data_IF_131646313275
#
_entry.id   IF_131646313275
#
_cell.length_a   1.000
_cell.length_b   1.000
_cell.length_c   1.000
_cell.angle_alpha   90.00
_cell.angle_beta   90.00
_cell.angle_gamma   90.00
#
_symmetry.space_group_name_H-M   'P 1'
#
loop_
_entity.id
_entity.type
_entity.pdbx_description
1 polymer ?
#
# COMPACT_ATOMS: atom_id res chain seq x y z
N UNK A 1 -10.83 9.57 -32.79
CA UNK A 1 -11.37 8.66 -32.41
C UNK A 1 -12.72 8.97 -31.83
N UNK A 2 -14.09 8.55 -32.01
CA UNK A 2 -15.02 8.25 -31.99
C UNK A 2 -15.07 7.81 -30.12
N UNK A 3 -16.48 7.79 -29.15
CA UNK A 3 -16.38 6.74 -28.48
C UNK A 3 -16.34 5.40 -28.58
N UNK A 4 -17.42 5.21 -29.08
CA UNK A 4 -16.94 3.38 -29.77
C UNK A 4 -15.97 2.92 -30.35
N UNK A 5 -15.28 3.94 -31.11
CA UNK A 5 -13.90 3.14 -31.81
C UNK A 5 -12.75 3.49 -30.68
N UNK A 6 -12.91 4.07 -29.45
CA UNK A 6 -12.03 4.29 -28.08
C UNK A 6 -12.12 3.03 -27.28
N UNK A 7 -13.47 2.45 -26.86
CA UNK A 7 -13.81 1.06 -26.87
C UNK A 7 -13.40 0.06 -27.25
N UNK A 8 -13.59 -0.08 -28.91
CA UNK A 8 -13.06 -1.16 -29.44
C UNK A 8 -11.84 -1.56 -29.44
N UNK A 9 -10.76 -0.23 -29.74
CA UNK A 9 -9.40 -0.50 -29.68
C UNK A 9 -9.06 -0.75 -28.14
N UNK A 10 -9.77 -0.58 -27.18
CA UNK A 10 -9.48 -1.23 -25.58
C UNK A 10 -9.50 -2.46 -25.81
N UNK A 11 -10.73 -3.01 -26.44
CA UNK A 11 -11.55 -4.49 -26.15
C UNK A 11 -10.28 -5.27 -27.18
N UNK A 12 -9.81 -4.92 -28.10
CA UNK A 12 -8.61 -5.21 -28.81
C UNK A 12 -7.49 -6.05 -28.34
N UNK A 13 -7.01 -4.71 -28.12
CA UNK A 13 -5.73 -4.70 -27.51
C UNK A 13 -5.69 -5.79 -25.75
N UNK A 14 -7.03 -5.69 -25.19
CA UNK A 14 -6.84 -6.51 -24.24
C UNK A 14 -7.18 -7.96 -24.43
N UNK A 15 -7.96 -8.50 -25.85
CA UNK A 15 -7.80 -9.87 -26.45
C UNK A 15 -6.64 -10.13 -26.72
N UNK A 16 -5.79 -9.10 -27.22
CA UNK A 16 -4.52 -9.70 -27.34
C UNK A 16 -3.27 -9.79 -26.29
N UNK A 17 -3.18 -8.79 -24.89
CA UNK A 17 -2.34 -9.23 -24.02
C UNK A 17 -2.80 -10.27 -22.84
N UNK A 18 -4.02 -10.32 -23.01
CA UNK A 18 -4.77 -11.78 -22.42
C UNK A 18 -5.40 -11.40 -21.36
N UNK A 19 -6.32 -12.08 -20.81
CA UNK A 19 -7.31 -11.92 -19.64
C UNK A 19 -6.55 -11.15 -18.11
N UNK A 20 -5.54 -11.71 -17.98
CA UNK A 20 -4.94 -11.03 -16.90
C UNK A 20 -4.58 -9.87 -16.47
N UNK A 21 -4.13 -9.06 -18.29
CA UNK A 21 -4.07 -7.75 -18.31
C UNK A 21 -4.90 -6.99 -18.05
N UNK A 22 -6.32 -7.40 -18.52
CA UNK A 22 -7.64 -6.59 -17.79
C UNK A 22 -7.80 -6.49 -16.43
N UNK A 23 -7.62 -7.72 -15.68
CA UNK A 23 -7.74 -8.00 -14.56
C UNK A 23 -6.56 -7.31 -13.32
N UNK A 24 -5.31 -6.75 -14.10
CA UNK A 24 -4.39 -6.42 -13.50
C UNK A 24 -4.64 -4.51 -13.52
N UNK A 25 -5.16 -4.12 -14.32
CA UNK A 25 -6.08 -2.80 -14.50
C UNK A 25 -6.83 -2.49 -13.49
N UNK A 26 -7.87 -3.55 -12.90
CA UNK A 26 -9.46 -3.10 -12.54
C UNK A 26 -8.60 -3.49 -11.51
N UNK A 27 -7.21 -4.46 -10.87
CA UNK A 27 -6.79 -4.20 -9.03
C UNK A 27 -6.21 -3.08 -9.23
N UNK A 28 -5.54 -2.14 -10.24
CA UNK A 28 -4.85 -0.81 -9.68
C UNK A 28 -6.00 0.29 -9.38
N UNK A 29 -6.81 0.26 -9.95
CA UNK A 29 -8.63 0.89 -9.41
C UNK A 29 -8.22 1.15 -7.98
N UNK A 30 -8.29 -0.21 -7.25
CA UNK A 30 -8.29 -0.68 -5.63
C UNK A 30 -7.15 0.14 -4.98
N UNK A 31 -6.06 0.38 -5.31
CA UNK A 31 -4.70 0.73 -4.67
C UNK A 31 -4.93 2.52 -4.59
N UNK A 32 -5.16 2.25 -3.46
CA UNK A 32 -5.04 4.31 -3.16
C UNK A 32 -3.91 4.89 -3.53
N UNK A 33 -4.06 5.98 -4.04
CA UNK A 33 -2.73 6.90 -4.12
C UNK A 33 -1.69 6.70 -5.14
N UNK A 34 -1.83 4.86 -6.19
CA UNK A 34 -1.31 5.04 -7.06
C UNK A 34 -1.82 5.20 -8.50
N UNK A 35 -0.90 5.84 -9.31
CA UNK A 35 -1.39 5.71 -10.86
C UNK A 35 -1.11 4.79 -11.74
N UNK A 36 -1.79 4.66 -12.66
CA UNK A 36 -1.27 3.31 -13.32
C UNK A 36 -1.66 3.84 -14.74
N UNK A 37 -1.13 3.72 -16.04
CA UNK A 37 -1.73 3.54 -17.01
C UNK A 37 -0.93 2.35 -17.57
N UNK A 38 -1.94 2.16 -19.01
CA UNK A 38 -1.14 1.06 -20.26
C UNK A 38 -1.31 1.91 -21.95
N UNK A 39 -0.35 1.52 -22.34
CA UNK A 39 0.15 2.02 -23.76
C UNK A 39 0.44 1.08 -24.28
N UNK A 40 -0.06 0.56 -26.07
CA UNK A 40 0.34 0.20 -26.97
C UNK A 40 1.85 0.26 -27.35
N UNK A 41 2.33 -0.74 -28.24
CA UNK A 41 3.46 -0.57 -29.05
C UNK A 41 3.82 0.82 -29.72
N UNK A 42 2.57 1.38 -30.21
CA UNK A 42 2.81 3.18 -30.70
C UNK A 42 2.72 4.52 -29.47
N UNK A 43 2.83 3.69 -28.31
CA UNK A 43 3.15 4.80 -27.27
C UNK A 43 0.90 5.08 -27.16
N UNK A 44 0.46 4.86 -27.85
CA UNK A 44 -1.11 5.47 -27.10
C UNK A 44 -1.23 4.54 -25.93
N UNK A 45 -2.53 5.60 -25.17
CA UNK A 45 -3.20 5.58 -24.37
C UNK A 45 -3.95 4.17 -24.54
N UNK A 46 -3.96 2.78 -23.78
CA UNK A 46 -5.23 1.98 -23.93
C UNK A 46 -5.83 2.05 -22.67
N UNK A 47 -5.74 2.35 -21.27
CA UNK A 47 -5.45 2.36 -19.94
C UNK A 47 -5.69 3.18 -18.61
N UNK A 48 -6.21 3.65 -18.43
CA UNK A 48 -5.74 4.55 -17.07
C UNK A 48 -6.96 4.27 -16.05
N UNK A 49 -6.46 4.50 -14.63
CA UNK A 49 -6.95 3.82 -13.60
C UNK A 49 -7.42 5.81 -13.03
N UNK A 50 -8.78 5.48 -12.21
CA UNK A 50 -9.29 6.64 -11.77
C UNK A 50 -8.16 7.57 -11.19
N UNK A 51 -6.91 6.76 -10.28
CA UNK A 51 -6.43 8.32 -9.44
C UNK A 51 -5.43 9.06 -10.61
N UNK A 52 -5.35 8.00 -12.01
CA UNK A 52 -4.17 8.96 -12.98
C UNK A 52 -5.04 9.69 -13.60
N UNK A 53 -6.20 9.29 -13.74
CA UNK A 53 -7.29 10.34 -15.14
C UNK A 53 -7.39 11.88 -13.73
N UNK A 54 -7.74 11.75 -12.81
CA UNK A 54 -7.53 12.89 -11.20
C UNK A 54 -6.42 13.68 -11.51
N UNK A 55 -4.97 12.99 -11.56
CA UNK A 55 -3.79 13.94 -11.37
C UNK A 55 -3.45 14.62 -13.04
N UNK A 56 -4.11 13.63 -14.01
CA UNK A 56 -3.94 14.29 -15.02
C UNK A 56 -4.78 15.60 -15.87
N UNK A 57 -5.93 15.42 -14.76
CA UNK A 57 -6.76 16.38 -15.15
C UNK A 57 -7.73 15.98 -16.30
N UNK A 58 -7.84 14.48 -16.44
CA UNK A 58 -9.37 13.78 -17.30
C UNK A 58 -10.33 13.52 -16.61
N UNK A 59 -11.51 13.68 -17.07
CA UNK A 59 -12.89 13.36 -16.62
C UNK A 59 -13.07 12.31 -16.45
N UNK A 60 -12.59 11.06 -17.29
CA UNK A 60 -12.34 9.49 -17.81
C UNK A 60 -11.44 9.52 -18.23
N UNK A 61 -10.78 7.80 -18.18
CA UNK A 61 -9.95 7.00 -18.69
C UNK A 61 -10.15 7.41 -20.58
N UNK A 62 -11.34 7.52 -21.41
CA UNK A 62 -12.19 7.75 -22.33
C UNK A 62 -11.46 8.98 -22.92
N UNK A 63 -11.15 10.06 -22.23
CA UNK A 63 -10.05 11.52 -22.49
C UNK A 63 -8.87 11.31 -22.99
N UNK A 64 -8.75 10.36 -22.82
CA UNK A 64 -6.90 10.11 -23.03
C UNK A 64 -6.98 8.79 -24.04
N UNK A 65 -7.54 7.90 -23.82
CA UNK A 65 -7.69 6.54 -24.95
C UNK A 65 -7.53 6.55 -26.43
N UNK A 66 -6.50 5.95 -27.00
CA UNK A 66 -6.24 6.10 -28.23
C UNK A 66 -5.08 7.54 -29.00
N UNK A 67 -4.80 8.32 -27.94
CA UNK A 67 -4.01 9.27 -28.09
C UNK A 67 -2.02 9.16 -27.25
N UNK A 68 -1.42 9.57 -27.64
CA UNK A 68 -0.22 9.51 -27.41
C UNK A 68 -0.15 10.42 -26.33
N UNK A 69 1.35 10.29 -25.61
CA UNK A 69 1.40 11.64 -24.65
C UNK A 69 2.23 12.43 -25.49
N UNK A 70 2.81 12.61 -26.76
CA UNK A 70 2.71 14.03 -27.50
C UNK A 70 1.58 14.86 -27.43
N UNK A 71 -0.43 14.12 -27.57
CA UNK A 71 -1.06 14.95 -27.83
C UNK A 71 -1.77 15.00 -26.48
N UNK A 72 -1.27 14.78 -25.20
CA UNK A 72 -1.59 15.09 -23.80
C UNK A 72 -0.95 16.22 -23.02
N UNK A 73 -0.13 16.16 -23.54
CA UNK A 73 0.78 16.83 -22.46
C UNK A 73 2.40 17.68 -23.09
N UNK A 74 3.04 18.25 -22.54
CA UNK A 74 3.51 19.48 -22.48
C UNK A 74 5.11 18.87 -23.86
N UNK A 75 5.32 19.39 -24.96
CA UNK A 75 6.61 18.38 -25.20
C UNK A 75 8.00 18.36 -24.46
N UNK A 76 8.24 18.59 -23.25
CA UNK A 76 9.52 18.29 -22.25
C UNK A 76 8.75 17.18 -21.72
N UNK A 77 7.90 17.15 -21.13
CA UNK A 77 7.17 16.03 -20.50
C UNK A 77 6.39 14.69 -21.05
N UNK A 78 6.00 15.13 -22.36
CA UNK A 78 5.97 13.77 -23.44
C UNK A 78 7.03 13.15 -24.08
N UNK A 79 8.16 13.95 -24.37
CA UNK A 79 9.11 13.37 -24.54
C UNK A 79 10.05 12.70 -23.41
N UNK A 80 10.26 13.06 -22.40
CA UNK A 80 10.36 12.27 -21.14
C UNK A 80 9.91 11.04 -20.94
N UNK A 81 8.51 10.59 -21.22
CA UNK A 81 7.68 9.77 -21.19
C UNK A 81 7.68 9.09 -22.22
N UNK A 82 7.86 9.15 -23.37
CA UNK A 82 8.40 8.11 -24.75
C UNK A 82 9.71 7.76 -24.99
N UNK A 83 10.70 8.53 -24.23
CA UNK A 83 12.04 8.01 -24.20
C UNK A 83 11.87 6.84 -22.99
N UNK A 84 11.03 6.63 -22.20
CA UNK A 84 11.48 6.04 -21.05
C UNK A 84 10.71 4.28 -21.37
N UNK A 85 9.52 4.28 -21.76
CA UNK A 85 8.14 3.58 -22.47
C UNK A 85 9.06 2.97 -23.38
N UNK A 86 9.76 3.36 -24.37
CA UNK A 86 10.49 3.29 -25.46
C UNK A 86 11.51 2.17 -25.24
N UNK A 87 12.39 2.39 -23.72
CA UNK A 87 13.63 1.77 -23.69
C UNK A 87 13.06 0.74 -23.15
N UNK A 88 11.47 0.45 -22.45
CA UNK A 88 11.47 -0.80 -21.65
C UNK A 88 10.99 -1.38 -22.66
N UNK A 89 10.64 -1.06 -24.24
CA UNK A 89 10.13 -2.16 -25.08
C UNK A 89 10.91 -2.98 -25.74
N UNK A 90 11.87 -1.69 -26.32
CA UNK A 90 12.78 -2.05 -26.64
C UNK A 90 13.39 -3.19 -26.49
N UNK A 91 14.06 -3.05 -24.51
CA UNK A 91 15.07 -4.16 -23.85
C UNK A 91 14.32 -4.97 -23.20
N UNK A 92 12.27 -5.24 -23.58
CA UNK A 92 11.51 -6.27 -23.03
C UNK A 92 11.79 -6.65 -21.52
N UNK A 93 12.65 -5.42 -20.91
CA UNK A 93 13.14 -5.85 -19.29
C UNK A 93 11.85 -4.39 -18.67
N UNK A 94 11.80 -5.31 -17.45
CA UNK A 94 11.07 -3.51 -16.30
C UNK A 94 11.93 -2.62 -15.94
N UNK A 95 11.83 -1.77 -16.19
CA UNK A 95 12.25 -0.57 -15.22
C UNK A 95 11.84 0.03 -14.02
N UNK A 96 12.54 -0.27 -12.89
CA UNK A 96 11.95 -0.05 -11.18
C UNK A 96 12.47 1.24 -10.82
N UNK A 97 11.45 2.31 -9.92
CA UNK A 97 11.28 3.45 -9.46
C UNK A 97 12.42 4.33 -9.89
N UNK A 98 12.44 4.87 -10.78
CA UNK A 98 12.71 5.58 -11.84
C UNK A 98 12.02 7.12 -11.49
N UNK A 99 12.72 8.38 -10.83
CA UNK A 99 12.21 9.81 -11.32
C UNK A 99 11.68 9.81 -12.43
N UNK A 100 10.20 10.47 -12.13
CA UNK A 100 9.45 10.47 -13.03
C UNK A 100 9.05 12.10 -13.10
N UNK A 101 8.73 13.09 -13.81
CA UNK A 101 8.35 14.82 -13.85
C UNK A 101 6.74 14.16 -13.28
N UNK A 102 6.07 15.31 -12.77
CA UNK A 102 4.77 15.28 -12.32
C UNK A 102 3.86 15.79 -13.79
N UNK A 103 2.84 15.40 -14.02
CA UNK A 103 1.76 15.32 -15.56
C UNK A 103 1.51 17.11 -15.24
N UNK A 104 0.99 17.31 -14.24
CA UNK A 104 0.49 18.85 -13.80
C UNK A 104 1.62 19.59 -13.43
N UNK A 105 1.69 21.02 -14.16
CA UNK A 105 2.78 21.69 -13.74
C UNK A 105 2.83 22.41 -12.44
N UNK A 106 2.40 21.98 -11.56
CA UNK A 106 2.24 22.68 -10.15
C UNK A 106 2.75 22.07 -9.04
N UNK A 107 3.26 21.50 -8.64
CA UNK A 107 4.27 20.98 -7.61
C UNK A 107 5.71 20.48 -7.67
N UNK A 108 6.37 21.32 -7.49
CA UNK A 108 7.86 20.03 -7.15
C UNK A 108 8.20 18.48 -6.82
N UNK A 109 6.72 17.56 -7.03
CA UNK A 109 6.82 16.84 -6.57
C UNK A 109 7.70 15.73 -7.29
N UNK A 110 8.32 14.93 -6.92
CA UNK A 110 9.29 14.00 -7.92
C UNK A 110 8.16 12.61 -8.17
N UNK A 111 7.83 12.03 -8.56
CA UNK A 111 7.08 10.65 -9.04
C UNK A 111 7.74 9.74 -9.22
N UNK A 112 7.63 8.84 -8.51
CA UNK A 112 8.52 7.38 -8.39
C UNK A 112 7.76 6.96 -9.43
N UNK A 113 8.41 6.30 -10.98
CA UNK A 113 7.38 5.17 -11.83
C UNK A 113 8.28 3.70 -11.38
N UNK A 114 7.33 2.84 -12.01
CA UNK A 114 8.14 1.47 -12.90
C UNK A 114 7.03 1.19 -13.67
N UNK A 115 8.08 0.25 -14.31
CA UNK A 115 7.65 0.36 -15.92
C UNK A 115 7.61 -0.90 -16.54
N UNK A 116 6.39 -1.41 -16.99
CA UNK A 116 6.81 -2.82 -17.39
C UNK A 116 6.49 -3.03 -18.75
N UNK A 117 7.17 -4.22 -19.62
CA UNK A 117 6.48 -4.74 -20.44
C UNK A 117 5.69 -5.37 -20.76
N UNK A 118 4.53 -5.35 -21.92
CA UNK A 118 3.69 -6.27 -21.83
C UNK A 118 3.88 -6.96 -23.09
N UNK A 119 3.10 -7.89 -23.01
CA UNK A 119 3.46 -9.14 -23.87
C UNK A 119 1.93 -9.53 -24.29
N UNK A 120 2.12 -10.04 -25.77
CA UNK A 120 1.06 -11.00 -25.84
C UNK A 120 1.59 -12.38 -26.14
N UNK A 121 0.50 -13.17 -25.65
CA UNK A 121 0.29 -14.64 -25.66
C UNK A 121 1.82 -15.98 -26.74
N UNK A 122 2.15 -14.80 -27.40
CA UNK A 122 3.37 -15.28 -27.90
C UNK A 122 4.85 -14.86 -27.57
N UNK A 123 5.01 -13.72 -26.63
CA UNK A 123 6.13 -13.34 -25.60
C UNK A 123 6.20 -11.98 -26.72
N UNK A 124 5.82 -11.40 -27.81
CA UNK A 124 5.75 -10.11 -28.20
C UNK A 124 5.96 -9.09 -27.67
N UNK A 125 6.61 -8.04 -27.38
CA UNK A 125 6.11 -7.18 -26.46
C UNK A 125 4.87 -6.09 -27.61
N UNK A 126 4.04 -5.96 -26.83
CA UNK A 126 2.90 -5.42 -27.81
C UNK A 126 2.23 -4.03 -26.52
N UNK A 127 3.40 -3.41 -26.00
CA UNK A 127 3.18 -2.22 -25.10
C UNK A 127 4.00 -2.05 -23.68
N UNK A 128 3.42 -1.19 -22.76
CA UNK A 128 3.87 -0.92 -21.39
C UNK A 128 2.78 -0.65 -20.72
N UNK A 129 3.23 -1.18 -19.19
CA UNK A 129 2.53 -0.74 -17.94
C UNK A 129 3.17 0.07 -17.37
N UNK A 130 2.67 1.59 -17.04
CA UNK A 130 3.56 2.47 -15.90
C UNK A 130 2.79 2.42 -14.16
N UNK A 131 3.18 2.31 -13.20
CA UNK A 131 2.74 2.11 -12.15
C UNK A 131 3.62 3.50 -11.63
N UNK A 132 3.07 4.73 -11.15
CA UNK A 132 3.58 5.33 -10.38
C UNK A 132 2.80 5.81 -9.05
N UNK A 133 3.43 6.55 -8.07
CA UNK A 133 3.30 7.44 -7.28
C UNK A 133 3.79 8.41 -6.54
N UNK A 134 3.36 9.42 -5.48
CA UNK A 134 4.08 10.69 -5.67
C UNK A 134 5.23 10.18 -4.18
N UNK A 135 5.87 10.67 -4.13
CA UNK A 135 6.86 10.62 -2.84
C UNK A 135 6.46 11.37 -2.06
N UNK A 136 6.07 10.90 -0.77
CA UNK A 136 5.46 12.12 0.16
C UNK A 136 7.08 12.90 0.16
N UNK A 137 6.30 14.18 0.26
CA UNK A 137 7.18 15.44 0.48
C UNK A 137 7.96 15.26 2.15
N UNK A 138 9.57 15.39 2.05
CA UNK A 138 9.82 15.62 2.89
C UNK A 138 9.38 16.62 4.00
N UNK A 139 8.28 16.89 4.76
CA UNK A 139 7.29 17.40 5.61
C UNK A 139 6.03 17.97 5.13
N UNK A 140 5.77 16.89 3.75
CA UNK A 140 4.47 17.11 3.65
C UNK A 140 3.49 16.48 5.07
N UNK A 141 2.62 17.16 5.47
CA UNK A 141 1.74 16.79 6.86
C UNK A 141 1.32 15.16 6.66
N UNK A 142 1.62 15.09 8.03
CA UNK A 142 1.88 13.29 7.97
C UNK A 142 0.53 12.98 7.38
N UNK A 143 0.03 11.16 6.56
CA UNK A 143 -0.83 10.85 6.77
C UNK A 143 -1.62 10.21 7.73
N UNK A 144 -2.47 10.10 7.94
CA UNK A 144 -2.71 8.92 8.99
C UNK A 144 -2.39 7.49 9.14
N UNK A 145 -2.09 7.30 7.89
CA UNK A 145 -1.69 6.09 7.54
C UNK A 145 -0.54 5.91 7.63
N UNK A 146 0.41 6.77 7.24
CA UNK A 146 1.91 6.95 7.37
C UNK A 146 2.04 7.24 9.14
N UNK A 147 1.21 8.12 9.80
CA UNK A 147 0.96 8.09 11.44
C UNK A 147 0.75 6.76 12.25
N UNK A 148 -0.04 5.73 11.70
CA UNK A 148 -0.52 4.61 12.14
C UNK A 148 0.48 3.30 11.66
N UNK A 149 1.53 3.44 10.86
CA UNK A 149 2.61 2.79 10.64
C UNK A 149 3.82 2.86 11.95
N UNK A 150 4.00 4.27 12.47
CA UNK A 150 4.56 4.72 13.26
C UNK A 150 4.40 4.25 14.32
N UNK A 151 3.22 4.52 14.32
CA UNK A 151 2.55 3.94 16.27
C UNK A 151 2.28 2.75 16.19
N UNK A 152 1.94 1.77 15.25
CA UNK A 152 2.30 0.48 15.39
C UNK A 152 3.71 0.57 15.71
N UNK A 153 4.96 0.47 15.38
CA UNK A 153 6.15 0.55 14.81
C UNK A 153 6.63 0.53 16.26
N UNK A 154 6.23 1.20 16.84
CA UNK A 154 6.67 1.89 18.36
C UNK A 154 5.99 0.96 19.22
N UNK A 155 4.56 0.69 19.36
CA UNK A 155 4.20 -0.33 20.12
C UNK A 155 4.92 -1.45 19.92
N UNK A 156 4.86 -1.99 19.05
CA UNK A 156 6.02 -3.32 18.62
C UNK A 156 7.05 -3.27 19.34
N UNK A 157 8.15 -2.49 18.88
CA UNK A 157 9.50 -2.10 19.95
C UNK A 157 9.03 -2.04 21.55
N UNK A 158 8.10 -1.32 21.60
CA UNK A 158 7.88 -1.23 23.19
C UNK A 158 6.83 -1.94 24.08
N UNK A 159 5.88 -2.69 23.58
CA UNK A 159 5.14 -3.44 24.17
C UNK A 159 5.35 -4.06 25.55
N UNK A 160 7.10 -4.55 25.77
CA UNK A 160 6.93 -4.55 26.99
C UNK A 160 6.91 -3.27 28.25
N UNK A 161 7.02 -2.26 27.93
CA UNK A 161 7.41 -1.04 28.89
C UNK A 161 5.63 -0.69 29.19
N UNK A 162 5.89 0.33 30.33
CA UNK A 162 4.62 1.06 30.59
C UNK A 162 4.21 2.02 29.45
N UNK A 163 3.45 1.28 28.37
CA UNK A 163 3.11 2.11 27.68
C UNK A 163 1.55 2.63 27.10
N UNK A 164 1.15 3.98 27.62
CA UNK A 164 0.35 4.62 27.75
C UNK A 164 -0.08 5.05 26.19
N UNK A 165 -1.34 5.11 26.62
CA UNK A 165 -2.27 6.16 25.05
C UNK A 165 -1.42 7.58 24.69
N UNK A 166 -1.09 8.42 26.16
CA UNK A 166 -0.41 9.37 26.11
C UNK A 166 0.66 9.84 25.28
N UNK A 167 1.46 8.38 25.88
CA UNK A 167 2.82 8.09 25.48
C UNK A 167 2.60 7.84 23.69
N UNK A 168 1.85 7.18 23.37
CA UNK A 168 1.87 6.80 21.95
C UNK A 168 1.63 7.94 21.05
N UNK A 169 0.02 8.99 21.61
CA UNK A 169 0.04 10.13 20.94
C UNK A 169 0.86 11.39 20.66
N UNK A 170 2.04 11.39 22.23
CA UNK A 170 3.34 12.47 21.68
C UNK A 170 4.10 12.02 21.18
N UNK A 171 4.19 10.58 20.61
CA UNK A 171 4.99 10.18 19.80
C UNK A 171 5.06 10.54 18.51
N UNK A 172 3.97 11.09 18.01
CA UNK A 172 3.50 10.73 16.84
C UNK A 172 2.26 12.90 16.90
N UNK A 173 3.38 13.34 18.03
CA UNK A 173 2.43 15.01 18.10
C UNK A 173 0.90 15.13 17.87
N UNK A 174 -0.17 14.51 18.60
CA UNK A 174 -1.31 14.40 18.11
C UNK A 174 -2.21 14.40 20.19
N UNK A 175 -3.50 14.31 20.04
CA UNK A 175 -4.06 13.90 21.18
C UNK A 175 -4.24 12.49 21.42
N UNK A 176 -4.62 12.05 22.59
CA UNK A 176 -4.82 10.71 22.69
C UNK A 176 -6.29 10.38 22.08
N UNK A 177 -7.18 11.73 22.24
CA UNK A 177 -8.69 11.19 21.49
C UNK A 177 -8.51 11.37 20.37
N UNK A 178 -7.97 11.83 19.83
CA UNK A 178 -7.54 11.76 18.41
C UNK A 178 -6.95 10.84 18.35
N UNK A 179 -5.08 10.47 18.95
CA UNK A 179 -4.87 8.88 18.28
C UNK A 179 -6.03 7.95 18.39
N UNK A 180 -6.99 8.01 19.22
CA UNK A 180 -8.15 6.59 19.18
C UNK A 180 -8.47 6.87 18.53
N UNK A 181 -9.98 7.97 17.90
CA UNK A 181 -10.29 7.78 17.35
C UNK A 181 -9.59 7.78 15.39
N UNK A 182 -8.78 8.15 14.89
CA UNK A 182 -8.41 8.01 14.07
C UNK A 182 -7.84 6.10 13.90
N UNK A 183 -7.18 5.64 15.06
CA UNK A 183 -6.52 4.60 15.42
C UNK A 183 -7.78 3.40 14.92
N UNK A 184 -9.04 3.75 15.31
CA UNK A 184 -10.43 2.96 15.53
C UNK A 184 -10.58 3.06 13.98
N UNK A 185 -10.45 4.29 13.46
CA UNK A 185 -11.59 4.46 12.06
C UNK A 185 -10.72 3.57 10.73
N UNK A 186 -9.37 3.39 11.04
CA UNK A 186 -8.07 2.96 10.59
C UNK A 186 -8.18 1.55 10.48
N UNK A 187 -7.92 0.74 11.46
CA UNK A 187 -7.08 -0.22 11.84
C UNK A 187 -8.37 -1.00 12.26
N UNK A 188 -9.53 -0.33 12.84
CA UNK A 188 -10.68 -1.49 13.20
C UNK A 188 -11.07 -1.30 14.67
N UNK A 189 -9.73 -1.27 15.46
CA UNK A 189 -10.00 -1.99 17.05
C UNK A 189 -8.86 -0.21 17.61
N UNK A 190 -9.16 -0.39 19.04
CA UNK A 190 -8.22 0.58 19.59
C UNK A 190 -7.20 0.33 19.58
N UNK A 191 -6.13 1.67 20.03
CA UNK A 191 -4.91 0.99 20.35
C UNK A 191 -4.29 0.23 21.77
N UNK A 192 -5.22 0.32 22.59
CA UNK A 192 -5.53 -0.32 24.00
C UNK A 192 -5.20 -1.94 23.37
N UNK A 193 -6.29 -2.27 22.26
CA UNK A 193 -6.66 -3.36 21.95
C UNK A 193 -5.40 -3.70 21.19
N UNK A 194 -5.00 -3.29 20.49
CA UNK A 194 -3.86 -3.59 19.68
C UNK A 194 -2.58 -3.95 20.60
N UNK A 195 -2.11 -3.37 21.13
CA UNK A 195 -1.10 -3.13 22.35
C UNK A 195 -1.41 -4.97 23.20
N UNK A 196 -2.57 -4.72 23.47
CA UNK A 196 -2.96 -6.22 24.20
C UNK A 196 -2.98 -7.55 23.32
N UNK A 197 -3.19 -7.46 21.93
CA UNK A 197 -2.89 -8.53 21.54
C UNK A 197 -1.46 -8.60 21.03
N UNK A 198 -0.50 -7.66 20.79
CA UNK A 198 0.69 -8.11 20.63
C UNK A 198 1.29 -8.75 22.36
N UNK A 199 0.95 -8.05 23.18
CA UNK A 199 1.74 -8.47 24.19
C UNK A 199 1.02 -10.31 24.66
N UNK A 200 0.15 -10.27 24.66
CA UNK A 200 -0.95 -11.79 24.48
C UNK A 200 -0.28 -13.09 23.03
N UNK A 201 0.51 -12.19 22.23
CA UNK A 201 1.14 -12.93 21.20
C UNK A 201 2.32 -13.22 21.69
N UNK A 202 3.26 -12.26 22.19
CA UNK A 202 4.59 -12.27 22.64
C UNK A 202 4.30 -13.43 24.03
N UNK A 203 3.22 -13.20 25.06
CA UNK A 203 3.25 -14.30 26.09
C UNK A 203 3.12 -15.96 25.36
N UNK A 204 2.26 -15.70 24.47
CA UNK A 204 1.73 -17.10 23.47
C UNK A 204 3.20 -17.72 23.30
N UNK A 205 4.28 -17.28 22.78
CA UNK A 205 5.52 -17.54 22.32
C UNK A 205 6.08 -18.05 23.41
N UNK A 206 6.05 -17.41 24.37
CA UNK A 206 7.04 -17.73 25.82
C UNK A 206 5.99 -18.79 26.78
N UNK A 207 5.47 -19.14 26.80
CA UNK A 207 4.39 -20.27 26.98
C UNK A 207 4.58 -21.54 26.43
N UNK A 208 4.93 -21.39 24.78
CA UNK A 208 5.33 -22.43 24.41
C UNK A 208 7.02 -22.64 24.26
N UNK A 209 8.02 -22.00 24.50
CA UNK A 209 9.19 -22.14 24.54
C UNK A 209 9.73 -22.21 25.64
N UNK A 210 9.32 -21.91 26.68
CA UNK A 210 10.15 -21.78 28.19
C UNK A 210 9.32 -22.06 29.22
N UNK A 211 10.40 -22.58 30.28
CA UNK A 211 9.48 -22.93 31.56
C UNK A 211 9.55 -22.04 32.58
N UNK A 212 9.41 -20.81 32.18
CA UNK A 212 8.90 -19.25 33.11
C UNK A 212 8.18 -19.71 33.78
N UNK A 213 7.90 -19.01 35.01
CA UNK A 213 6.40 -18.95 35.75
C UNK A 213 5.56 -17.83 34.87
N UNK A 214 4.45 -18.12 34.86
CA UNK A 214 3.73 -17.16 34.11
C UNK A 214 3.18 -16.17 34.95
N UNK A 215 3.31 -15.80 36.00
CA UNK A 215 3.53 -14.70 36.52
C UNK A 215 4.83 -13.97 35.62
N UNK A 216 5.79 -14.13 35.76
CA UNK A 216 7.43 -14.01 35.19
C UNK A 216 7.01 -13.37 33.39
N UNK A 217 6.23 -14.13 32.83
CA UNK A 217 5.78 -14.10 31.36
C UNK A 217 4.78 -12.90 31.29
N UNK A 218 3.50 -12.53 32.77
CA UNK A 218 2.80 -11.79 32.20
C UNK A 218 3.74 -10.60 32.89
N UNK A 219 4.53 -10.24 33.52
CA UNK A 219 5.24 -9.03 33.82
C UNK A 219 6.14 -8.85 32.46
N UNK A 220 6.60 -9.71 32.11
CA UNK A 220 8.02 -9.53 31.04
C UNK A 220 7.51 -8.97 29.56
N UNK A 221 6.13 -10.00 29.44
CA UNK A 221 5.38 -8.42 28.10
C UNK A 221 4.50 -7.73 28.51
N UNK A 222 4.62 -7.11 29.58
CA UNK A 222 4.52 -5.79 30.16
C UNK A 222 2.73 -5.65 30.56
N UNK A 223 2.16 -7.13 31.52
CA UNK A 223 1.31 -7.22 32.09
C UNK A 223 1.36 -6.40 33.74
N UNK A 224 1.14 -5.48 34.03
CA UNK A 224 1.53 -5.29 35.73
C UNK A 224 0.21 -6.03 36.45
N UNK A 225 -0.44 -6.54 36.35
CA UNK A 225 -1.20 -7.99 37.18
C UNK A 225 -1.85 -9.02 36.20
N UNK A 226 -1.27 -9.95 37.04
CA UNK A 226 -1.30 -11.53 36.43
C UNK A 226 -2.84 -12.11 36.37
N UNK A 227 -4.23 -11.55 37.31
CA UNK A 227 -5.25 -11.65 37.17
C UNK A 227 -5.83 -11.22 35.39
N UNK A 228 -5.27 -9.72 35.55
CA UNK A 228 -5.65 -9.21 34.11
C UNK A 228 -5.28 -9.48 33.15
N UNK A 229 -3.86 -10.00 32.97
CA UNK A 229 -3.36 -11.00 32.03
C UNK A 229 -4.06 -12.42 31.68
N UNK A 230 -4.30 -13.12 32.84
CA UNK A 230 -5.09 -14.24 32.49
C UNK A 230 -6.24 -14.16 32.18
N UNK A 231 -7.37 -13.31 32.58
CA UNK A 231 -9.04 -12.90 31.82
C UNK A 231 -8.55 -12.31 30.73
N UNK A 232 -7.42 -11.77 30.08
CA UNK A 232 -7.47 -10.99 28.99
C UNK A 232 -6.57 -12.30 27.94
N UNK A 233 -5.79 -13.12 28.31
CA UNK A 233 -5.65 -14.31 27.42
C UNK A 233 -6.19 -15.38 27.19
N UNK A 234 -7.44 -15.99 28.40
CA UNK A 234 -8.54 -17.06 27.95
C UNK A 234 -9.93 -15.55 28.01
N UNK A 235 -9.63 -14.93 27.11
CA UNK A 235 -10.59 -13.98 26.55
C UNK A 235 -10.12 -14.43 25.21
N UNK A 236 -8.77 -14.24 24.60
CA UNK A 236 -8.44 -14.42 23.52
C UNK A 236 -8.20 -15.23 22.77
N UNK A 237 -7.67 -16.86 23.98
CA UNK A 237 -7.72 -18.32 23.44
C UNK A 237 -8.44 -18.86 23.66
N UNK A 238 -9.40 -19.12 24.77
CA UNK A 238 -10.61 -19.71 25.62
C UNK A 238 -10.07 -20.24 26.47
N UNK A 239 -8.33 -20.52 26.34
CA UNK A 239 -7.90 -21.40 27.35
C UNK A 239 -7.26 -20.83 28.49
N UNK A 240 -7.13 -20.75 29.46
CA UNK A 240 -6.31 -20.07 31.16
C UNK A 240 -4.56 -20.24 30.08
N UNK A 241 -3.42 -19.34 30.70
CA UNK A 241 -2.29 -19.48 30.08
C UNK A 241 -1.89 -20.83 30.52
N UNK A 242 -2.11 -21.69 31.52
CA UNK A 242 -1.59 -22.67 31.94
C UNK A 242 -2.29 -23.75 31.38
N UNK A 243 -3.57 -24.02 31.35
CA UNK A 243 -4.17 -24.46 29.93
C UNK A 243 -3.88 -24.47 28.95
N UNK A 244 -3.71 -23.29 28.48
CA UNK A 244 -2.59 -23.50 26.92
C UNK A 244 -1.17 -23.81 26.87
N UNK A 245 -0.13 -23.90 28.04
CA UNK A 245 0.82 -24.28 28.08
C UNK A 245 0.94 -25.95 28.17
N UNK A 246 -0.34 -26.43 28.84
CA UNK A 246 0.01 -27.99 29.31
C UNK A 246 -0.70 -28.42 27.88
N UNK A 247 -1.61 -28.44 27.11
CA UNK A 247 -1.92 -28.34 25.78
C UNK A 247 -0.91 -27.89 24.90
N UNK A 248 -0.03 -26.97 24.52
CA UNK A 248 0.90 -26.91 23.23
C UNK A 248 2.27 -27.38 23.80
N UNK A 249 2.79 -27.84 24.82
CA UNK A 249 3.74 -28.17 25.07
C UNK A 249 3.62 -29.69 26.10
N UNK A 250 4.46 -30.20 25.19
CA UNK A 250 4.39 -31.60 25.86
C UNK A 250 5.51 -31.96 26.93
#
# INVERSE_FOLDING_TARGET
>A
MTLQEKREFQRAFFRKAGHNAEMFRMAMDCVPGVAFNMKDDRGRIVALNRFNCDICNFRDELDAVGRTSAELFPDVLARAYMTKDRAVQERGEPVLKEPQPYPADRSARDMIASRFPLHDKQGHVIGTACVYYMEPLEGARPTWEREMKRVTAFIDRHYAENLTIARLAAHIHTSPSNLHRQFQRIMGITPSDYLTTIRLNAARQLLETTDRLITDIAQSVGFYDHSHFTKAFKKARSLTPGEYRRLHRP
#
